data_IF_861940091716
#
_entry.id   IF_861940091716
#
_cell.length_a   1.000
_cell.length_b   1.000
_cell.length_c   1.000
_cell.angle_alpha   90.00
_cell.angle_beta   90.00
_cell.angle_gamma   90.00
#
_symmetry.space_group_name_H-M   'P 1'
#
loop_
_entity.id
_entity.type
_entity.pdbx_description
1 polymer ?
#
# COMPACT_ATOMS: atom_id res chain seq x y z
N UNK A 1 -19.21 10.55 -22.84
CA UNK A 1 -17.72 10.86 -21.74
C UNK A 1 -17.32 9.97 -21.18
N UNK A 2 -16.02 9.74 -22.44
CA UNK A 2 -15.36 8.10 -22.44
C UNK A 2 -14.61 8.53 -20.63
N UNK A 3 -14.90 8.37 -20.11
CA UNK A 3 -14.23 7.87 -18.78
C UNK A 3 -13.04 6.67 -19.23
N UNK A 4 -12.14 7.70 -19.59
CA UNK A 4 -10.68 6.71 -19.65
C UNK A 4 -10.33 6.36 -18.80
N UNK A 5 -10.21 5.64 -17.78
CA UNK A 5 -9.69 4.66 -16.33
C UNK A 5 -7.94 4.76 -16.83
N UNK A 6 -7.19 5.84 -16.60
CA UNK A 6 -6.08 6.23 -16.85
C UNK A 6 -5.44 5.40 -15.23
N UNK A 7 -5.15 3.88 -15.86
CA UNK A 7 -4.42 2.85 -14.95
C UNK A 7 -3.33 4.11 -14.49
N UNK A 8 -2.99 4.90 -13.38
CA UNK A 8 -1.42 5.09 -12.91
C UNK A 8 -0.50 4.23 -13.40
N UNK A 9 0.19 5.03 -14.22
CA UNK A 9 1.87 4.45 -14.33
C UNK A 9 2.30 4.46 -13.30
N UNK A 10 3.29 3.45 -12.93
CA UNK A 10 4.15 3.41 -11.44
C UNK A 10 5.60 3.14 -12.34
N UNK A 11 6.58 3.94 -11.22
CA UNK A 11 7.94 3.90 -12.01
C UNK A 11 8.17 2.91 -10.24
N UNK A 12 9.28 2.58 -10.73
CA UNK A 12 10.09 1.55 -9.73
C UNK A 12 10.52 2.02 -8.78
N UNK A 13 10.81 3.52 -8.87
CA UNK A 13 10.88 3.95 -7.39
C UNK A 13 9.95 4.71 -6.74
N UNK A 14 8.58 4.97 -7.34
CA UNK A 14 7.83 5.01 -6.16
C UNK A 14 6.92 4.01 -5.87
N UNK A 15 7.32 2.68 -6.81
CA UNK A 15 6.94 1.16 -6.12
C UNK A 15 7.90 1.14 -4.70
N UNK A 16 9.14 1.61 -4.90
CA UNK A 16 9.97 1.30 -3.61
C UNK A 16 9.45 2.55 -2.68
N UNK A 17 8.87 3.57 -2.74
CA UNK A 17 8.73 4.24 -1.58
C UNK A 17 7.49 3.71 -1.16
N UNK A 18 6.35 2.91 -2.03
CA UNK A 18 5.27 2.98 -1.56
C UNK A 18 5.05 1.40 -0.90
N UNK A 19 6.08 0.52 -1.07
CA UNK A 19 6.53 -0.90 -0.11
C UNK A 19 7.15 -0.41 0.88
N UNK A 20 8.28 0.84 1.29
CA UNK A 20 8.62 1.34 2.67
C UNK A 20 7.33 1.79 3.20
N UNK A 21 6.52 2.73 2.97
CA UNK A 21 5.27 3.51 3.42
C UNK A 21 4.30 2.15 3.77
N UNK A 22 4.23 0.97 2.98
CA UNK A 22 3.44 0.41 3.78
C UNK A 22 3.88 -0.75 4.59
N UNK A 23 5.44 -0.75 4.32
CA UNK A 23 6.22 -1.61 5.96
C UNK A 23 6.00 -0.78 6.72
N UNK A 24 6.19 0.42 6.77
CA UNK A 24 6.15 1.67 7.93
C UNK A 24 4.85 1.26 8.60
N UNK A 25 3.61 0.96 8.14
CA UNK A 25 2.43 0.48 8.61
C UNK A 25 1.79 -0.51 9.00
N UNK A 26 2.22 -1.00 9.84
CA UNK A 26 1.97 -2.25 10.94
C UNK A 26 0.68 -2.63 10.73
N UNK A 27 0.10 -1.80 11.04
CA UNK A 27 -2.12 -1.93 10.78
C UNK A 27 -2.04 -2.53 9.80
N UNK A 28 -1.17 -2.25 8.26
CA UNK A 28 -1.98 -2.77 6.82
C UNK A 28 -1.50 -4.15 6.71
N UNK A 29 -0.34 -5.11 7.64
CA UNK A 29 -0.08 -6.56 7.41
C UNK A 29 0.41 -7.09 8.35
N UNK A 30 0.49 -6.35 9.63
CA UNK A 30 0.99 -7.07 10.83
C UNK A 30 -0.53 -7.39 11.50
N UNK A 31 -0.90 -8.96 11.40
CA UNK A 31 -1.90 -9.50 12.02
C UNK A 31 -1.83 -9.57 13.68
N UNK A 32 -1.07 -9.44 14.23
CA UNK A 32 -0.53 -9.13 15.73
C UNK A 32 -0.56 -7.44 16.32
N UNK A 33 -0.74 -6.42 15.01
CA UNK A 33 -1.10 -4.85 15.49
C UNK A 33 -2.75 -5.29 15.78
N UNK A 34 -2.77 -4.42 17.29
CA UNK A 34 -4.46 -4.35 17.23
C UNK A 34 -5.27 -3.56 16.10
N UNK A 35 -4.15 -3.07 16.06
CA UNK A 35 -4.95 -1.74 14.54
C UNK A 35 -5.28 -2.39 13.34
N UNK A 36 -4.67 -3.72 13.29
CA UNK A 36 -4.88 -4.47 11.69
C UNK A 36 -6.23 -5.26 11.11
N UNK A 37 -7.01 -5.15 12.54
CA UNK A 37 -8.66 -5.22 12.40
C UNK A 37 -9.53 -4.21 12.19
N UNK A 38 -8.89 -2.99 12.50
CA UNK A 38 -9.71 -1.78 12.48
C UNK A 38 -9.41 -1.05 11.37
N UNK A 39 -10.83 -1.33 10.19
CA UNK A 39 -10.73 -0.77 9.21
C UNK A 39 -10.53 0.53 9.06
N UNK A 40 -11.01 1.31 9.77
CA UNK A 40 -10.65 3.30 9.73
C UNK A 40 -9.10 3.23 9.74
N UNK A 41 -8.37 2.77 10.49
CA UNK A 41 -7.15 2.52 10.40
C UNK A 41 -6.51 2.24 9.49
N UNK A 42 -6.57 1.26 8.65
CA UNK A 42 -6.15 0.73 7.66
C UNK A 42 -6.87 1.70 6.49
N UNK A 43 -7.79 2.35 6.27
CA UNK A 43 -8.04 3.30 5.48
C UNK A 43 -7.46 4.60 5.50
N UNK A 44 -7.27 5.16 6.55
CA UNK A 44 -6.51 6.04 6.98
C UNK A 44 -4.90 6.15 6.34
N UNK A 45 -4.28 5.07 7.19
CA UNK A 45 -2.82 4.95 6.25
C UNK A 45 -3.09 4.60 4.57
N UNK A 46 -3.47 3.73 4.26
CA UNK A 46 -3.71 3.74 2.72
C UNK A 46 -4.33 5.00 2.20
N UNK A 47 -4.81 6.17 3.03
CA UNK A 47 -5.01 7.63 2.24
C UNK A 47 -3.88 8.28 2.83
N UNK A 48 -3.36 8.30 3.82
CA UNK A 48 -1.64 8.62 3.74
C UNK A 48 -0.58 8.35 2.73
N UNK A 49 -0.83 7.38 1.93
CA UNK A 49 0.10 6.35 1.77
C UNK A 49 -0.19 7.36 -0.09
N UNK A 50 -1.61 7.16 0.19
CA UNK A 50 -2.70 7.67 -1.17
C UNK A 50 -2.15 8.58 -1.95
N UNK A 51 -2.06 9.56 -0.61
CA UNK A 51 -1.65 11.38 -0.44
C UNK A 51 -0.07 11.65 -1.34
N UNK A 52 0.81 10.41 -0.71
CA UNK A 52 2.08 10.81 -1.05
C UNK A 52 2.14 10.79 -3.02
N UNK A 53 1.69 9.92 -3.35
CA UNK A 53 0.99 9.27 -4.87
C UNK A 53 0.25 10.11 -5.69
N UNK A 54 -0.50 11.07 -5.09
CA UNK A 54 -1.67 12.06 -5.57
C UNK A 54 -2.72 10.87 -6.20
N UNK A 55 -2.75 9.25 -5.78
CA UNK A 55 -3.47 8.89 -6.39
C UNK A 55 -5.35 8.33 -5.29
N UNK A 56 -5.84 6.78 -5.74
CA UNK A 56 -6.61 6.82 -4.98
C UNK A 56 -6.47 5.75 -3.88
N UNK A 57 -6.60 5.63 -2.43
CA UNK A 57 -6.36 4.53 -1.58
C UNK A 57 -7.03 3.23 -2.41
N UNK A 58 -7.64 3.03 -3.18
CA UNK A 58 -8.11 1.64 -3.70
C UNK A 58 -6.97 1.19 -4.80
N UNK A 59 -6.30 2.05 -5.67
CA UNK A 59 -5.38 1.94 -6.50
C UNK A 59 -3.97 1.62 -5.63
N UNK A 60 -3.46 2.24 -4.77
CA UNK A 60 -2.79 1.93 -3.57
C UNK A 60 -2.93 0.39 -3.29
N UNK A 61 -3.82 0.17 -2.72
CA UNK A 61 -4.03 -0.90 -2.05
C UNK A 61 -4.35 -2.32 -3.33
N UNK A 62 -4.56 -2.11 -4.74
CA UNK A 62 -4.45 -2.74 -5.49
C UNK A 62 -3.26 -3.33 -5.63
N UNK A 63 -2.46 -1.97 -6.03
CA UNK A 63 -1.01 -2.36 -6.59
C UNK A 63 -0.17 -2.75 -5.53
N UNK A 64 -0.22 -2.46 -4.17
CA UNK A 64 0.50 -2.85 -3.06
C UNK A 64 0.38 -4.50 -3.22
N UNK A 65 -0.61 -4.62 -2.87
CA UNK A 65 -1.27 -6.39 -3.27
C UNK A 65 -0.45 -7.25 -4.32
N UNK A 66 -0.68 -6.45 -5.14
CA UNK A 66 0.46 -7.38 -6.31
C UNK A 66 1.57 -7.25 -6.27
N UNK A 67 2.45 -6.02 -5.30
CA UNK A 67 4.16 -6.62 -4.97
C UNK A 67 4.15 -7.10 -4.14
N UNK A 68 3.39 -7.02 -2.81
CA UNK A 68 3.53 -7.70 -1.62
C UNK A 68 3.45 -8.82 -1.76
N UNK A 69 2.09 -9.67 -2.53
CA UNK A 69 3.01 -10.35 -3.04
C UNK A 69 3.66 -11.45 -3.35
N UNK A 70 4.28 -10.58 -4.17
CA UNK A 70 5.29 -11.09 -5.52
C UNK A 70 6.82 -11.01 -4.38
N UNK A 71 6.88 -9.94 -3.32
CA UNK A 71 8.13 -9.66 -2.52
C UNK A 71 7.95 -10.45 -1.43
N UNK A 72 8.81 -11.74 -1.72
CA UNK A 72 9.32 -12.91 -0.47
C UNK A 72 9.09 -12.26 0.82
N UNK A 73 8.78 -12.13 1.38
CA UNK A 73 8.91 -11.23 2.84
C UNK A 73 10.40 -12.40 3.21
N UNK A 74 11.19 -11.50 3.19
CA UNK A 74 12.32 -11.71 4.19
C UNK A 74 12.12 -11.49 5.72
N UNK A 75 11.83 -12.71 6.22
CA UNK A 75 11.79 -12.77 7.55
C UNK A 75 13.27 -11.77 7.94
N UNK A 76 13.07 -10.82 9.46
CA UNK A 76 14.08 -10.52 9.54
C UNK A 76 15.26 -11.10 9.78
N UNK A 77 16.18 -11.69 9.79
CA UNK A 77 17.52 -12.27 10.12
C UNK A 77 17.66 -10.92 11.57
N UNK A 78 17.38 -11.11 12.40
CA UNK A 78 17.73 -10.85 13.68
C UNK A 78 17.82 -12.05 14.27
#
# INVERSE_FOLDING_TARGET
MDYVWEKKVWTIEEIGILIDAYREHRNLWDPRNFDYKNRIKKMDSYKEIAGLFDTSSEEVERKVKKYHFSVPTRKKEL
#
